data_IF_317835963066
#
_entry.id   IF_317835963066
#
_cell.length_a   1.000
_cell.length_b   1.000
_cell.length_c   1.000
_cell.angle_alpha   90.00
_cell.angle_beta   90.00
_cell.angle_gamma   90.00
#
_symmetry.space_group_name_H-M   'P 1'
#
loop_
_entity.id
_entity.type
_entity.pdbx_description
1 polymer ?
#
# COMPACT_ATOMS: atom_id res chain seq x y z
N UNK A 1 25.61 8.52 24.71
CA UNK A 1 24.72 8.35 23.47
C UNK A 1 23.29 8.13 23.73
N UNK A 2 22.69 8.68 23.00
CA UNK A 2 20.81 8.34 23.03
C UNK A 2 20.97 7.19 22.23
N UNK A 3 20.23 6.68 22.78
CA UNK A 3 19.58 5.07 22.23
C UNK A 3 18.79 5.31 21.31
N UNK A 4 19.01 5.61 19.82
CA UNK A 4 18.41 5.97 18.80
C UNK A 4 18.30 4.75 17.52
N UNK A 5 17.31 3.83 17.43
CA UNK A 5 17.25 3.17 16.54
C UNK A 5 17.90 3.54 15.14
N UNK A 6 18.54 2.79 14.93
CA UNK A 6 19.12 3.39 13.26
C UNK A 6 18.40 2.64 12.06
N UNK A 7 18.02 3.19 11.26
CA UNK A 7 17.29 2.91 10.12
C UNK A 7 18.36 2.65 8.82
N UNK A 8 18.88 1.57 8.54
CA UNK A 8 19.97 1.67 7.71
C UNK A 8 18.54 1.63 5.76
N UNK A 9 19.17 2.02 4.62
CA UNK A 9 18.76 1.52 3.63
C UNK A 9 19.94 1.03 3.10
N UNK A 10 19.55 -0.51 2.19
CA UNK A 10 20.84 -1.13 1.51
C UNK A 10 19.76 -1.42 0.12
N UNK A 11 20.19 -0.90 -1.04
CA UNK A 11 19.03 -2.08 -2.12
C UNK A 11 18.29 -1.78 -2.04
N UNK A 12 17.67 -0.29 -1.90
CA UNK A 12 16.02 -0.25 -1.25
C UNK A 12 15.46 -0.30 0.06
N UNK A 13 16.34 -1.30 0.60
CA UNK A 13 15.72 -2.02 1.86
C UNK A 13 16.25 -1.17 2.83
N UNK A 14 15.20 -1.06 4.05
CA UNK A 14 15.45 -0.53 5.33
C UNK A 14 16.19 -1.51 6.46
N UNK A 15 17.30 -1.07 7.26
CA UNK A 15 18.02 -2.09 8.29
C UNK A 15 17.42 -1.38 9.13
N UNK A 16 17.01 -2.21 10.72
CA UNK A 16 17.40 -1.96 11.73
C UNK A 16 18.54 -2.11 12.91
N UNK A 17 19.28 -1.15 13.58
CA UNK A 17 19.99 -2.27 14.67
C UNK A 17 19.35 -2.61 15.77
N UNK A 18 19.76 -3.24 15.93
CA UNK A 18 18.92 -4.38 17.42
C UNK A 18 19.25 -2.97 18.47
N UNK A 19 17.51 -2.50 18.88
CA UNK A 19 18.45 -1.84 20.55
C UNK A 19 17.43 -2.88 21.44
N UNK A 20 18.60 -3.03 22.38
CA UNK A 20 17.96 -3.82 23.88
C UNK A 20 16.98 -3.10 24.38
N UNK A 21 16.02 -4.00 24.98
CA UNK A 21 14.42 -3.49 25.40
C UNK A 21 14.50 -2.54 26.17
N UNK A 22 13.79 -1.43 26.41
CA UNK A 22 13.70 0.10 26.98
C UNK A 22 12.64 0.77 25.97
N UNK A 23 11.73 0.88 26.10
CA UNK A 23 10.95 1.91 25.45
C UNK A 23 11.66 3.14 25.38
N UNK A 24 11.70 3.76 24.31
CA UNK A 24 12.56 4.79 24.13
C UNK A 24 11.20 6.08 23.72
N UNK A 25 11.70 7.03 25.14
CA UNK A 25 10.49 8.47 25.40
C UNK A 25 11.03 8.92 24.09
N UNK A 26 11.65 9.24 22.91
CA UNK A 26 11.80 9.72 21.50
C UNK A 26 12.03 8.78 20.71
N UNK A 27 11.63 8.74 19.57
CA UNK A 27 11.76 7.81 18.60
C UNK A 27 12.59 9.27 17.33
N UNK A 28 13.64 8.82 16.89
CA UNK A 28 14.67 9.24 16.15
C UNK A 28 15.25 8.33 15.04
N UNK A 29 15.14 8.28 14.01
CA UNK A 29 15.84 7.82 12.83
C UNK A 29 16.45 8.85 12.15
N UNK A 30 18.00 8.27 12.08
CA UNK A 30 19.02 8.75 11.35
C UNK A 30 19.24 8.23 9.87
N UNK A 31 19.54 8.25 8.85
CA UNK A 31 20.53 7.82 7.68
C UNK A 31 22.04 7.58 8.07
N UNK A 32 21.96 6.32 7.69
CA UNK A 32 23.53 6.32 8.11
C UNK A 32 24.33 6.71 6.47
N UNK A 33 25.01 7.24 7.47
CA UNK A 33 26.55 8.05 6.48
C UNK A 33 27.06 7.72 5.39
N UNK A 34 27.05 6.76 5.05
CA UNK A 34 27.33 5.01 4.07
C UNK A 34 26.43 5.44 2.83
N UNK A 35 24.90 5.58 3.62
CA UNK A 35 23.92 5.68 2.29
C UNK A 35 24.03 6.67 2.08
N UNK A 36 24.22 8.49 2.35
CA UNK A 36 24.34 9.39 2.15
C UNK A 36 25.61 9.67 1.16
N UNK A 37 26.57 9.21 1.67
CA UNK A 37 27.35 9.06 0.63
C UNK A 37 27.48 8.47 -0.74
N UNK A 38 26.52 7.53 -0.78
CA UNK A 38 25.86 6.64 -2.41
C UNK A 38 25.66 7.94 -3.02
N UNK A 39 26.17 8.18 -4.32
CA UNK A 39 25.66 8.61 -5.06
C UNK A 39 24.08 8.20 -5.86
N UNK A 40 23.57 6.65 -5.66
CA UNK A 40 22.49 6.60 -5.74
C UNK A 40 21.42 6.52 -4.56
N UNK A 41 21.80 7.08 -3.61
CA UNK A 41 21.01 7.34 -2.44
C UNK A 41 19.72 7.82 -3.02
N UNK A 42 18.58 7.40 -2.46
CA UNK A 42 17.20 8.23 -2.71
C UNK A 42 16.89 7.96 -1.61
N UNK A 43 15.65 8.82 -1.56
CA UNK A 43 14.73 9.38 -0.79
C UNK A 43 13.35 8.97 -0.69
N UNK A 44 13.27 7.98 0.69
CA UNK A 44 12.36 6.79 0.56
C UNK A 44 10.31 7.71 0.16
N UNK A 45 10.49 8.88 0.55
CA UNK A 45 9.67 9.57 0.70
C UNK A 45 9.49 11.39 0.32
N UNK A 46 8.22 11.74 -0.82
CA UNK A 46 8.79 13.32 -0.32
C UNK A 46 8.45 14.01 0.63
N UNK A 47 8.32 13.47 1.66
CA UNK A 47 7.95 14.28 2.81
C UNK A 47 9.17 13.89 3.89
N UNK A 48 10.18 13.07 3.51
CA UNK A 48 11.40 12.41 4.04
C UNK A 48 13.03 12.70 3.23
N UNK A 49 12.89 14.17 3.13
CA UNK A 49 14.53 14.10 2.01
C UNK A 49 15.45 13.42 2.37
N UNK A 50 16.26 12.94 1.98
CA UNK A 50 17.78 12.78 2.09
C UNK A 50 18.65 14.25 3.07
N UNK A 51 18.57 13.90 4.41
CA UNK A 51 19.79 14.68 5.42
C UNK A 51 20.73 13.79 6.48
N UNK A 52 21.45 14.76 7.07
CA UNK A 52 22.41 14.35 7.97
C UNK A 52 21.64 14.02 9.31
N UNK A 53 20.44 15.02 9.48
CA UNK A 53 19.92 15.21 10.64
C UNK A 53 19.09 13.86 11.06
N UNK A 54 18.70 13.94 12.32
CA UNK A 54 17.83 13.07 13.04
C UNK A 54 15.98 13.03 12.38
N UNK A 55 15.56 12.51 11.92
CA UNK A 55 14.51 12.80 11.67
C UNK A 55 13.76 13.28 12.94
N UNK A 56 12.65 13.67 13.40
CA UNK A 56 11.21 13.82 14.40
C UNK A 56 10.65 12.60 14.52
N UNK A 57 10.14 11.56 15.29
CA UNK A 57 8.80 11.12 15.31
C UNK A 57 7.26 11.66 14.08
N UNK A 58 7.14 12.81 14.59
CA UNK A 58 6.03 13.32 13.74
C UNK A 58 6.71 14.01 12.45
N UNK A 59 7.58 13.80 12.08
CA UNK A 59 8.29 13.21 10.34
C UNK A 59 7.97 12.48 9.75
N UNK A 60 8.34 10.73 10.59
CA UNK A 60 8.56 9.67 10.48
C UNK A 60 7.36 8.87 10.42
N UNK A 61 6.41 9.34 11.60
CA UNK A 61 4.88 8.48 11.50
C UNK A 61 4.40 8.48 10.46
N UNK A 62 4.12 10.11 9.34
CA UNK A 62 3.31 9.95 8.36
C UNK A 62 3.18 8.95 7.86
N UNK A 63 4.39 8.37 7.17
CA UNK A 63 5.09 7.45 6.29
C UNK A 63 5.17 6.02 6.31
N UNK A 64 5.68 5.79 7.64
CA UNK A 64 6.07 4.45 8.22
C UNK A 64 4.96 4.38 8.71
N UNK A 65 4.10 4.61 9.73
CA UNK A 65 2.61 4.31 10.11
C UNK A 65 1.75 4.03 8.64
N UNK A 66 1.66 4.61 7.60
CA UNK A 66 1.30 4.72 6.56
C UNK A 66 1.02 3.34 5.75
N UNK A 67 2.49 2.44 6.51
CA UNK A 67 2.59 1.28 5.23
C UNK A 67 1.65 0.01 6.13
N UNK A 68 1.51 0.70 7.43
CA UNK A 68 0.62 -0.66 8.22
C UNK A 68 -0.68 -0.46 7.10
N UNK A 69 -1.84 -1.20 8.06
CA UNK A 69 -3.27 -1.76 7.76
C UNK A 69 -3.62 -0.67 8.91
N UNK A 70 -4.93 -0.03 8.92
CA UNK A 70 -5.84 1.05 9.57
C UNK A 70 -6.61 -0.22 10.55
N UNK A 71 -7.52 0.59 11.62
CA UNK A 71 -8.07 0.15 12.03
C UNK A 71 -8.67 -0.77 13.30
N UNK A 72 -9.68 -2.08 12.57
CA UNK A 72 -9.52 -3.08 13.02
C UNK A 72 -7.92 -4.09 12.76
N UNK A 73 -8.11 -3.90 11.59
CA UNK A 73 -7.31 -5.18 10.79
C UNK A 73 -5.60 -4.88 11.42
N UNK A 74 -5.52 -3.55 11.94
CA UNK A 74 -4.01 -3.15 12.83
C UNK A 74 -4.41 -3.75 14.53
N UNK A 75 -5.59 -3.66 14.70
CA UNK A 75 -5.44 -4.07 16.23
C UNK A 75 -5.17 -5.52 16.38
N UNK A 76 -6.11 -6.01 15.55
CA UNK A 76 -6.09 -8.03 15.65
C UNK A 76 -4.41 -8.59 14.92
N UNK A 77 -3.65 -7.75 14.11
CA UNK A 77 -2.36 -8.17 13.63
C UNK A 77 -1.42 -7.69 15.24
N UNK A 78 -1.52 -6.63 16.08
CA UNK A 78 -0.75 -6.08 17.13
C UNK A 78 -1.69 -7.06 18.09
N UNK A 79 -3.04 -7.76 18.58
CA UNK A 79 -3.18 -8.78 18.91
C UNK A 79 -2.43 -9.74 19.12
N UNK A 80 -2.61 -10.40 17.75
CA UNK A 80 -1.82 -11.72 17.64
C UNK A 80 -0.21 -11.40 17.90
N UNK A 81 0.42 -10.78 17.57
CA UNK A 81 1.94 -10.29 17.94
C UNK A 81 1.97 -9.94 19.26
N UNK A 82 1.34 -9.57 20.24
CA UNK A 82 1.65 -9.68 21.82
C UNK A 82 2.28 -7.70 21.74
N UNK A 83 1.88 -6.73 20.39
CA UNK A 83 2.24 -5.21 20.15
C UNK A 83 1.12 -4.51 20.68
N UNK A 84 1.42 -3.36 21.12
CA UNK A 84 0.97 -2.05 21.10
C UNK A 84 0.76 -1.89 19.73
N UNK A 85 -0.68 -1.35 19.56
CA UNK A 85 -1.18 -0.91 17.97
C UNK A 85 -0.53 0.24 17.71
N UNK A 86 -0.39 1.53 18.56
CA UNK A 86 0.65 2.58 18.10
C UNK A 86 1.99 2.35 18.28
N UNK A 87 2.38 1.07 18.33
CA UNK A 87 3.92 0.70 17.96
C UNK A 87 4.27 0.28 17.09
N UNK A 88 4.29 1.10 15.44
CA UNK A 88 4.27 1.25 14.38
C UNK A 88 5.95 0.24 14.21
N UNK A 89 6.12 1.03 14.50
CA UNK A 89 8.02 0.93 14.53
C UNK A 89 8.67 -0.97 14.64
N UNK A 90 7.88 -1.37 15.88
CA UNK A 90 7.78 -2.97 16.02
C UNK A 90 6.59 -3.81 15.23
N UNK A 91 5.91 -2.95 15.14
CA UNK A 91 4.54 -3.82 14.09
C UNK A 91 4.74 -4.01 13.12
N UNK A 92 5.97 -2.98 12.12
CA UNK A 92 6.99 -2.74 10.62
C UNK A 92 8.15 -4.27 10.81
N UNK A 93 8.45 -4.25 11.94
CA UNK A 93 10.02 -4.85 12.28
C UNK A 93 9.33 -6.43 12.12
N UNK A 94 8.20 -6.85 12.43
CA UNK A 94 7.40 -8.14 12.43
C UNK A 94 6.67 -8.12 11.33
N UNK A 95 5.88 -7.16 10.23
CA UNK A 95 5.35 -7.79 9.71
C UNK A 95 5.76 -6.69 8.62
N UNK A 96 7.02 -6.18 8.01
CA UNK A 96 7.28 -5.13 6.90
C UNK A 96 7.96 -5.46 5.85
N UNK A 97 7.91 -6.89 6.04
CA UNK A 97 8.39 -7.68 4.45
C UNK A 97 7.97 -7.29 3.33
N UNK A 98 6.66 -7.01 3.69
CA UNK A 98 5.36 -6.75 2.28
C UNK A 98 4.64 -5.39 2.56
N UNK A 99 5.59 -4.66 2.35
CA UNK A 99 4.84 -3.47 2.87
C UNK A 99 4.36 -2.56 1.22
N UNK A 100 3.09 -1.85 0.84
CA UNK A 100 3.36 -0.55 -0.38
C UNK A 100 4.67 -0.27 -0.75
N UNK A 101 4.76 -0.36 -2.14
CA UNK A 101 6.03 0.05 -2.81
C UNK A 101 7.17 -0.85 -2.60
N UNK A 102 8.38 -0.17 -2.85
CA UNK A 102 9.70 -1.12 -2.76
C UNK A 102 10.27 -1.22 -1.35
N UNK A 103 9.93 -0.53 -0.29
CA UNK A 103 10.33 -0.40 1.01
C UNK A 103 9.97 -1.74 1.56
N UNK A 104 11.10 -2.31 2.41
CA UNK A 104 10.78 -3.54 2.94
C UNK A 104 11.70 -3.16 4.51
N UNK A 105 11.17 -3.85 5.65
CA UNK A 105 11.14 -3.43 6.89
C UNK A 105 11.97 -4.52 7.51
N UNK A 106 13.26 -4.51 7.75
CA UNK A 106 14.14 -6.10 8.13
C UNK A 106 14.52 -5.86 9.46
N UNK A 107 15.07 -6.66 10.44
CA UNK A 107 16.03 -6.79 11.17
C UNK A 107 17.50 -7.56 10.69
N UNK A 108 17.67 -7.30 9.43
CA UNK A 108 18.98 -7.35 8.94
C UNK A 108 19.00 -8.17 7.82
N UNK A 109 18.13 -8.95 7.84
CA UNK A 109 18.17 -10.29 6.83
C UNK A 109 17.10 -9.32 5.85
N UNK A 110 17.67 -9.48 4.11
CA UNK A 110 16.91 -9.19 2.90
C UNK A 110 16.08 -10.21 2.63
N UNK A 111 14.34 -9.83 2.44
CA UNK A 111 13.55 -10.96 1.93
C UNK A 111 14.31 -11.74 0.72
N UNK A 112 14.08 -12.80 0.74
CA UNK A 112 13.70 -14.04 -0.71
C UNK A 112 12.97 -13.51 -1.27
N UNK A 113 13.50 -12.76 -2.59
CA UNK A 113 12.23 -12.43 -3.73
C UNK A 113 11.87 -13.89 -4.18
N UNK A 114 12.90 -15.47 -4.12
CA UNK A 114 12.36 -16.59 -4.64
C UNK A 114 11.42 -17.53 -3.75
N UNK A 115 10.70 -17.19 -2.83
CA UNK A 115 10.31 -18.04 -1.63
C UNK A 115 9.18 -19.09 -2.17
N UNK A 116 9.19 -19.85 -1.54
CA UNK A 116 8.38 -20.84 -2.07
C UNK A 116 7.01 -20.53 -3.08
N UNK A 117 6.49 -21.15 -4.31
CA UNK A 117 4.92 -21.03 -4.60
C UNK A 117 4.71 -22.04 -4.48
N UNK A 118 3.46 -21.64 -3.52
CA UNK A 118 2.58 -22.90 -3.65
C UNK A 118 0.96 -22.78 -4.00
N UNK A 119 0.28 -23.60 -5.01
CA UNK A 119 -1.04 -23.08 -5.29
C UNK A 119 -1.71 -23.61 -4.25
N UNK A 120 -2.85 -22.70 -4.23
CA UNK A 120 -4.02 -22.78 -3.67
C UNK A 120 -5.29 -23.78 -4.13
N UNK A 121 -5.60 -24.89 -3.17
CA UNK A 121 -6.40 -25.53 -3.66
C UNK A 121 -8.08 -25.12 -3.19
N UNK A 122 -8.98 -25.57 -3.95
CA UNK A 122 -9.85 -24.77 -3.69
C UNK A 122 -10.81 -24.82 -2.03
N UNK A 123 -10.22 -25.23 -1.09
CA UNK A 123 -10.31 -25.49 0.06
C UNK A 123 -9.28 -24.70 0.61
N UNK A 124 -8.13 -24.72 0.45
CA UNK A 124 -7.34 -23.44 0.73
C UNK A 124 -7.97 -22.02 0.63
N UNK A 125 -8.25 -21.67 -0.43
CA UNK A 125 -9.71 -20.36 -0.99
C UNK A 125 -10.42 -20.47 0.36
N UNK A 126 -11.84 -21.44 0.36
CA UNK A 126 -12.81 -21.24 1.13
C UNK A 126 -12.11 -20.91 2.63
N UNK A 127 -11.31 -21.19 2.79
CA UNK A 127 -10.11 -20.94 4.25
C UNK A 127 -10.07 -19.84 4.56
N UNK A 128 -9.17 -19.25 3.34
CA UNK A 128 -8.87 -18.05 3.10
C UNK A 128 -10.22 -16.89 3.47
N UNK A 129 -11.04 -17.20 2.24
CA UNK A 129 -12.20 -16.35 2.52
C UNK A 129 -12.98 -16.35 3.90
N UNK A 130 -13.09 -17.67 4.48
CA UNK A 130 -14.16 -17.33 5.63
C UNK A 130 -13.54 -16.17 7.07
N UNK A 131 -11.70 -16.41 6.40
CA UNK A 131 -11.11 -15.56 7.45
C UNK A 131 -11.12 -14.25 7.44
N UNK A 132 -11.10 -14.49 5.59
CA UNK A 132 -11.22 -12.76 5.80
C UNK A 132 -13.01 -12.29 5.87
N UNK A 133 -13.66 -13.24 6.12
CA UNK A 133 -15.22 -12.49 6.16
C UNK A 133 -15.65 -12.23 7.94
N UNK A 134 -14.64 -13.07 8.54
CA UNK A 134 -14.61 -12.55 9.65
C UNK A 134 -13.77 -11.59 10.48
N UNK A 135 -12.62 -11.66 9.55
CA UNK A 135 -12.18 -9.93 9.78
C UNK A 135 -13.04 -8.77 9.94
N UNK A 136 -13.65 -8.84 8.50
CA UNK A 136 -14.70 -7.87 7.46
C UNK A 136 -15.81 -7.84 8.64
N UNK A 137 -16.73 -8.95 9.41
CA UNK A 137 -17.89 -8.54 10.39
C UNK A 137 -17.33 -8.20 11.99
N UNK A 138 -16.36 -8.16 11.74
CA UNK A 138 -15.31 -8.07 13.35
C UNK A 138 -14.79 -6.58 13.54
N UNK A 139 -15.24 -5.78 12.12
CA UNK A 139 -14.70 -4.40 11.57
C UNK A 139 -16.40 -3.76 11.78
N UNK A 140 -17.44 -4.40 11.15
CA UNK A 140 -18.48 -4.05 10.91
C UNK A 140 -19.44 -3.90 12.13
N UNK A 141 -18.93 -4.27 13.21
CA UNK A 141 -19.64 -3.84 14.85
C UNK A 141 -18.88 -2.77 15.43
N UNK A 142 -17.74 -2.23 15.28
CA UNK A 142 -17.28 -1.19 15.63
C UNK A 142 -17.65 0.07 14.78
N UNK A 143 -18.53 0.03 13.64
CA UNK A 143 -19.46 1.48 13.21
C UNK A 143 -18.76 2.09 12.78
N UNK A 144 -17.63 2.55 12.27
CA UNK A 144 -16.69 3.31 12.09
C UNK A 144 -15.93 3.71 11.25
N UNK A 145 -16.05 2.90 9.79
CA UNK A 145 -16.46 3.47 8.21
C UNK A 145 -16.73 1.66 7.73
N UNK A 146 -17.07 2.65 5.77
CA UNK A 146 -17.62 1.11 5.12
C UNK A 146 -15.60 0.52 4.25
N UNK A 147 -14.96 1.53 4.82
CA UNK A 147 -13.55 0.97 4.28
C UNK A 147 -12.97 0.02 5.44
N UNK A 148 -13.18 -0.16 6.96
CA UNK A 148 -12.72 -0.80 7.77
C UNK A 148 -13.89 -2.06 7.46
N UNK A 149 -14.73 -2.19 6.55
CA UNK A 149 -15.84 -3.76 6.51
C UNK A 149 -14.85 -4.61 5.39
N UNK A 150 -14.00 -4.24 4.96
CA UNK A 150 -13.64 -4.70 4.01
C UNK A 150 -12.49 -6.17 4.45
N UNK A 151 -12.65 -7.43 4.06
CA UNK A 151 -11.59 -8.25 4.20
C UNK A 151 -10.23 -8.23 3.17
N UNK A 152 -9.20 -8.06 3.31
CA UNK A 152 -7.94 -8.03 2.24
C UNK A 152 -7.08 -9.50 2.53
N UNK A 153 -6.78 -10.13 1.44
CA UNK A 153 -5.70 -10.93 1.28
C UNK A 153 -4.85 -10.53 -0.23
N UNK A 154 -3.82 -11.09 0.35
CA UNK A 154 -2.53 -10.76 -1.07
C UNK A 154 -2.67 -12.48 -1.74
N UNK A 155 -2.28 -12.28 -2.80
CA UNK A 155 -1.67 -13.53 -3.74
C UNK A 155 -1.13 -13.39 -4.79
N UNK A 156 -0.70 -14.33 -5.48
CA UNK A 156 -0.47 -14.14 -7.06
C UNK A 156 -1.32 -15.06 -7.66
N UNK A 157 -2.13 -14.51 -9.34
CA UNK A 157 -1.99 -15.22 -10.77
C UNK A 157 -0.75 -15.93 -11.04
N UNK A 158 -1.02 -17.27 -11.77
CA UNK A 158 -0.10 -17.28 -12.56
C UNK A 158 0.60 -16.42 -13.76
N UNK A 159 1.74 -16.31 -14.14
CA UNK A 159 1.62 -15.33 -15.07
C UNK A 159 1.38 -16.33 -16.40
N UNK A 160 0.81 -15.64 -17.45
CA UNK A 160 0.48 -15.65 -18.77
C UNK A 160 -0.79 -16.89 -18.59
N UNK A 161 -1.33 -17.84 -17.74
CA UNK A 161 -2.74 -18.53 -17.51
C UNK A 161 -4.32 -17.35 -17.16
N UNK A 162 -5.21 -17.31 -18.14
CA UNK A 162 -6.33 -16.51 -17.83
C UNK A 162 -7.02 -17.00 -16.64
N UNK A 163 -7.16 -15.26 -16.18
CA UNK A 163 -8.09 -15.37 -14.54
C UNK A 163 -9.49 -15.90 -14.66
N UNK A 164 -9.71 -16.87 -14.56
CA UNK A 164 -10.94 -17.24 -14.15
C UNK A 164 -11.75 -17.20 -12.68
N UNK A 165 -12.98 -17.13 -13.12
CA UNK A 165 -13.95 -16.74 -11.66
C UNK A 165 -13.90 -17.46 -10.66
N UNK A 166 -13.59 -18.75 -10.87
CA UNK A 166 -13.26 -19.96 -9.83
C UNK A 166 -12.27 -19.52 -9.09
N UNK A 167 -10.78 -18.81 -9.90
CA UNK A 167 -9.41 -18.78 -9.27
C UNK A 167 -8.58 -19.82 -9.33
N UNK A 168 -8.90 -20.74 -9.94
CA UNK A 168 -8.48 -21.42 -10.40
C UNK A 168 -6.33 -21.70 -9.97
N UNK A 169 -6.02 -20.17 -10.99
CA UNK A 169 -4.61 -20.49 -10.97
C UNK A 169 -4.26 -19.49 -9.65
N UNK A 170 -4.56 -19.40 -8.56
CA UNK A 170 -3.79 -18.34 -7.62
C UNK A 170 -3.02 -19.10 -6.73
N UNK A 171 -2.01 -18.40 -6.22
CA UNK A 171 -1.09 -19.17 -5.87
C UNK A 171 -0.77 -18.42 -4.53
N UNK A 172 0.20 -18.85 -3.36
CA UNK A 172 0.87 -17.92 -2.20
C UNK A 172 2.36 -17.71 -3.04
N UNK A 173 2.78 -16.29 -2.98
CA UNK A 173 3.74 -15.83 -2.99
C UNK A 173 4.41 -15.27 -2.36
N UNK A 174 5.61 -14.79 -2.11
CA UNK A 174 6.52 -14.04 -0.64
C UNK A 174 6.34 -12.38 -1.27
N UNK A 175 6.39 -12.11 -2.80
CA UNK A 175 5.47 -10.84 -2.81
C UNK A 175 4.27 -10.86 -3.65
N UNK A 176 2.97 -10.43 -3.59
CA UNK A 176 1.71 -10.82 -3.58
C UNK A 176 1.50 -9.27 -4.98
N UNK A 177 1.10 -10.23 -5.83
CA UNK A 177 0.89 -9.05 -7.17
C UNK A 177 -0.38 -8.83 -7.33
N UNK A 178 -0.72 -9.56 -6.47
CA UNK A 178 -2.86 -9.32 -6.37
C UNK A 178 -3.39 -8.96 -5.03
N UNK A 179 -4.56 -8.35 -4.77
CA UNK A 179 -5.47 -7.77 -3.48
C UNK A 179 -6.64 -8.53 -3.80
N UNK A 180 -6.93 -9.32 -2.84
CA UNK A 180 -8.02 -10.17 -2.86
C UNK A 180 -9.33 -9.40 -1.93
N UNK A 181 -10.37 -8.56 -2.05
CA UNK A 181 -11.10 -7.94 -1.49
C UNK A 181 -12.50 -8.47 -0.97
N UNK A 182 -12.91 -8.71 -0.12
CA UNK A 182 -14.09 -9.19 0.33
C UNK A 182 -15.10 -8.12 1.01
N UNK A 183 -16.31 -8.30 0.95
CA UNK A 183 -17.33 -7.21 1.77
C UNK A 183 -17.85 -7.78 3.09
N UNK A 184 -18.31 -6.97 4.34
CA UNK A 184 -19.39 -7.21 4.56
C UNK A 184 -20.84 -7.83 4.28
N UNK A 185 -21.21 -6.77 3.20
CA UNK A 185 -22.07 -7.01 2.49
C UNK A 185 -21.82 -7.32 1.06
N UNK A 186 -22.37 -8.49 0.97
CA UNK A 186 -21.76 -9.02 -1.15
C UNK A 186 -21.86 -7.74 -2.32
N UNK A 187 -22.04 -6.74 -1.81
CA UNK A 187 -22.39 -5.85 -3.11
C UNK A 187 -21.05 -5.11 -3.29
N UNK A 188 -20.56 -4.71 -1.94
CA UNK A 188 -19.32 -3.36 -1.94
C UNK A 188 -18.40 -4.21 -2.97
N UNK A 189 -17.97 -5.31 -2.64
CA UNK A 189 -16.99 -6.24 -4.23
C UNK A 189 -17.40 -5.56 -5.78
N UNK A 190 -18.76 -5.99 -5.61
CA UNK A 190 -19.09 -5.62 -7.04
C UNK A 190 -19.19 -4.25 -7.10
N UNK A 191 -19.80 -3.78 -6.58
CA UNK A 191 -19.98 -1.95 -6.45
C UNK A 191 -18.17 -1.16 -7.01
N UNK A 192 -17.45 -2.38 -6.23
CA UNK A 192 -16.09 -1.29 -6.40
C UNK A 192 -15.25 -1.83 -7.91
N UNK A 193 -15.94 -3.23 -8.14
CA UNK A 193 -15.54 -3.50 -9.82
C UNK A 193 -16.30 -2.92 -10.77
N UNK A 194 -17.60 -2.69 -10.60
CA UNK A 194 -18.38 -1.62 -12.03
C UNK A 194 -17.98 -0.25 -11.31
N UNK A 195 -17.25 0.09 -10.86
CA UNK A 195 -16.77 1.61 -10.87
C UNK A 195 -15.34 2.02 -11.37
N UNK A 196 -14.50 0.81 -10.98
CA UNK A 196 -13.15 0.81 -11.61
C UNK A 196 -13.16 0.40 -13.53
N UNK A 197 -14.21 -0.91 -13.54
CA UNK A 197 -14.77 -0.94 -15.44
C UNK A 197 -15.09 0.32 -15.74
N UNK A 198 -16.13 1.05 -15.33
CA UNK A 198 -16.37 2.65 -15.93
C UNK A 198 -15.68 3.48 -15.34
N UNK A 199 -14.98 3.55 -15.17
CA UNK A 199 -13.45 4.76 -14.98
C UNK A 199 -12.12 4.22 -16.33
N UNK A 200 -12.51 3.24 -16.23
CA UNK A 200 -12.00 2.63 -17.41
C UNK A 200 -12.15 2.84 -18.89
N UNK A 201 -13.65 2.77 -18.92
CA UNK A 201 -14.09 2.79 -19.66
C UNK A 201 -14.76 4.67 -20.32
N UNK A 202 -14.07 5.46 -19.45
CA UNK A 202 -14.11 6.76 -19.46
C UNK A 202 -12.27 7.24 -19.49
N UNK A 203 -11.96 6.23 -19.90
CA UNK A 203 -10.56 6.38 -20.62
C UNK A 203 -9.21 6.71 -19.30
N UNK A 204 -9.84 6.83 -18.00
CA UNK A 204 -8.73 6.78 -16.70
C UNK A 204 -8.26 5.58 -16.27
N UNK A 205 -7.09 5.28 -16.20
CA UNK A 205 -5.66 4.84 -15.79
C UNK A 205 -6.30 4.41 -14.38
N UNK A 206 -6.79 3.07 -14.59
CA UNK A 206 -7.22 2.15 -13.39
C UNK A 206 -6.01 0.98 -13.37
N UNK A 207 -6.14 0.42 -11.74
CA UNK A 207 -5.49 -0.74 -11.92
C UNK A 207 -6.34 -1.83 -12.29
N UNK A 208 -5.95 -2.83 -12.87
CA UNK A 208 -6.62 -4.08 -14.15
C UNK A 208 -7.52 -5.23 -12.47
N UNK A 209 -8.64 -5.22 -12.75
CA UNK A 209 -9.63 -5.90 -11.62
C UNK A 209 -10.38 -7.23 -12.42
N UNK A 210 -10.72 -8.44 -11.64
CA UNK A 210 -11.59 -9.08 -11.87
C UNK A 210 -12.48 -9.33 -10.73
N UNK A 211 -13.46 -9.87 -11.09
CA UNK A 211 -14.37 -10.41 -10.56
C UNK A 211 -14.82 -11.80 -9.99
N UNK A 212 -14.50 -12.24 -9.25
CA UNK A 212 -13.83 -13.53 -8.54
C UNK A 212 -15.52 -14.22 -7.73
N UNK A 213 -15.97 -15.76 -8.38
CA UNK A 213 -17.24 -16.07 -7.83
C UNK A 213 -16.77 -17.44 -6.63
N UNK A 214 -16.69 -16.90 -5.38
CA UNK A 214 -16.61 -18.47 -4.40
C UNK A 214 -17.84 -18.20 -3.63
N UNK A 215 -19.27 -18.39 -4.40
CA UNK A 215 -20.56 -18.49 -3.61
C UNK A 215 -20.87 -17.07 -3.31
N UNK A 216 -19.91 -15.70 -3.53
CA UNK A 216 -20.05 -14.16 -3.21
C UNK A 216 -19.24 -13.82 -3.80
N UNK A 217 -19.47 -12.58 -4.70
CA UNK A 217 -18.44 -11.46 -5.21
C UNK A 217 -16.79 -11.53 -4.32
N UNK A 218 -16.22 -11.66 -5.08
CA UNK A 218 -14.77 -11.24 -4.48
C UNK A 218 -13.62 -10.86 -5.43
N UNK A 219 -13.65 -8.96 -5.52
CA UNK A 219 -12.76 -8.73 -6.53
C UNK A 219 -10.95 -8.55 -6.09
N UNK A 220 -10.57 -9.18 -7.45
CA UNK A 220 -9.40 -9.38 -7.38
C UNK A 220 -8.53 -8.26 -8.18
N UNK A 221 -8.09 -7.36 -7.59
CA UNK A 221 -7.17 -6.11 -7.63
C UNK A 221 -5.92 -6.24 -8.49
N UNK A 222 -5.22 -6.12 -9.45
CA UNK A 222 -3.68 -6.12 -9.93
C UNK A 222 -3.01 -5.20 -9.27
N UNK A 223 -2.19 -5.55 -8.52
CA UNK A 223 -0.72 -3.95 -8.02
C UNK A 223 -0.44 -3.62 -8.99
N UNK A 224 -0.36 -2.13 -9.21
CA UNK A 224 0.20 -1.60 -9.72
C UNK A 224 1.87 -1.56 -9.43
N UNK A 225 2.20 -1.83 -8.38
CA UNK A 225 3.38 -1.66 -7.70
C UNK A 225 4.27 -2.94 -7.72
N UNK A 226 3.64 -4.05 -8.47
CA UNK A 226 4.28 -5.07 -8.38
C UNK A 226 4.09 -5.64 -9.90
N UNK A 227 5.44 -5.90 -10.75
CA UNK A 227 5.45 -5.96 -12.00
C UNK A 227 5.85 -8.00 -11.64
N UNK A 228 5.32 -9.15 -12.16
CA UNK A 228 5.87 -10.11 -12.66
C UNK A 228 6.36 -10.28 -13.67
N UNK A 229 7.60 -10.90 -13.63
CA UNK A 229 8.53 -11.44 -14.65
C UNK A 229 8.97 -13.14 -14.32
N UNK A 230 9.75 -13.14 -15.62
CA UNK A 230 10.56 -14.54 -15.37
C UNK A 230 11.93 -14.21 -15.19
N UNK A 231 12.58 -15.15 -14.44
CA UNK A 231 14.21 -15.02 -14.50
C UNK A 231 14.39 -16.90 -14.85
N UNK A 232 15.24 -16.88 -15.35
CA UNK A 232 15.38 -18.37 -15.77
C UNK A 232 14.38 -19.20 -15.73
N UNK A 233 13.43 -18.78 -16.33
CA UNK A 233 11.77 -19.90 -16.54
C UNK A 233 11.17 -19.52 -15.23
N UNK A 234 11.61 -19.08 -14.16
CA UNK A 234 11.15 -19.13 -13.14
C UNK A 234 10.29 -18.04 -12.74
N UNK A 235 8.93 -17.96 -12.35
CA UNK A 235 8.21 -16.68 -11.91
C UNK A 235 8.72 -16.00 -11.07
N UNK A 236 9.12 -14.42 -10.94
CA UNK A 236 9.78 -13.81 -9.83
C UNK A 236 8.75 -12.16 -9.92
N UNK A 237 8.73 -11.73 -9.00
CA UNK A 237 7.81 -10.01 -8.84
C UNK A 237 8.76 -9.69 -8.40
N UNK A 238 9.01 -8.45 -9.27
CA UNK A 238 9.87 -7.20 -8.80
C UNK A 238 8.66 -5.92 -8.12
N UNK A 239 9.27 -5.24 -6.85
CA UNK A 239 8.69 -4.37 -6.29
C UNK A 239 8.92 -2.83 -7.15
N UNK A 240 7.62 -2.03 -7.50
CA UNK A 240 7.91 -0.89 -7.89
C UNK A 240 7.75 0.29 -6.30
N UNK A 241 8.73 1.12 -6.46
CA UNK A 241 8.27 1.88 -5.51
C UNK A 241 7.06 3.02 -5.72
N UNK A 242 6.65 3.55 -4.13
CA UNK A 242 5.21 4.21 -4.77
C UNK A 242 5.09 4.66 -3.23
N UNK A 243 4.28 6.01 -3.25
CA UNK A 243 3.77 6.01 -1.70
C UNK A 243 2.32 6.87 -2.20
N UNK A 244 1.27 6.78 -1.22
CA UNK A 244 -0.21 7.30 -1.14
C UNK A 244 0.47 9.07 -1.13
N UNK A 245 -0.47 10.04 -1.46
CA UNK A 245 -0.47 11.41 -1.21
C UNK A 245 -0.50 11.58 0.85
N UNK A 246 -1.65 10.86 1.29
CA UNK A 246 -0.59 11.46 2.63
C UNK A 246 0.59 11.51 3.10
N UNK A 247 1.55 10.17 2.76
CA UNK A 247 2.40 9.88 3.14
C UNK A 247 3.54 11.29 2.12
N UNK A 248 3.12 11.56 1.15
CA UNK A 248 4.00 12.36 0.33
C UNK A 248 3.76 13.76 0.99
N UNK A 249 2.72 14.38 1.68
CA UNK A 249 2.52 15.72 2.07
C UNK A 249 2.67 15.49 3.54
N UNK A 250 2.78 14.12 3.94
CA UNK A 250 3.68 13.64 5.83
C UNK A 250 2.38 14.18 6.59
N UNK A 251 1.31 13.91 6.02
CA UNK A 251 0.09 14.21 6.62
C UNK A 251 -0.34 12.36 7.51
N UNK A 252 -0.20 12.22 8.63
CA UNK A 252 -0.93 11.18 9.06
C UNK A 252 -1.67 10.09 9.19
N UNK A 253 -1.80 9.11 8.91
CA UNK A 253 -2.87 8.16 8.45
C UNK A 253 -4.39 8.70 9.07
N UNK A 254 -4.49 8.86 10.77
CA UNK A 254 -5.81 9.69 10.80
C UNK A 254 -6.02 10.57 10.55
N UNK A 255 -5.30 11.70 10.13
CA UNK A 255 -5.56 12.57 9.25
C UNK A 255 -5.89 12.64 7.85
N UNK A 256 -6.14 11.91 7.12
CA UNK A 256 -6.22 11.53 5.74
C UNK A 256 -7.35 12.43 4.86
N UNK A 257 -8.03 12.73 6.42
CA UNK A 257 -9.75 13.54 5.18
C UNK A 257 -8.88 15.38 5.58
N UNK A 258 -8.42 15.58 6.22
CA UNK A 258 -7.59 16.98 6.53
C UNK A 258 -7.64 17.62 4.96
N UNK A 259 -8.08 18.80 5.35
CA UNK A 259 -8.10 19.85 4.13
C UNK A 259 -6.51 20.53 4.12
N UNK A 260 -6.38 20.39 2.84
CA UNK A 260 -4.68 21.12 2.66
C UNK A 260 -4.89 22.87 2.17
N UNK A 261 -3.91 23.29 2.27
CA UNK A 261 -4.03 25.00 1.67
C UNK A 261 -3.46 25.02 0.50
N UNK A 262 -3.83 26.05 -0.21
CA UNK A 262 -5.32 26.72 0.04
C UNK A 262 -6.83 25.50 -0.17
N UNK A 263 -6.56 24.22 -0.81
CA UNK A 263 -7.54 23.48 -0.83
C UNK A 263 -6.37 22.17 -1.30
N UNK A 264 -7.43 20.88 -0.99
CA UNK A 264 -6.70 19.91 -1.24
C UNK A 264 -6.06 19.64 -2.81
N UNK A 265 -7.45 19.61 -3.34
CA UNK A 265 -7.22 19.70 -5.24
C UNK A 265 -5.74 20.96 -5.69
N UNK A 266 -6.10 21.81 -5.43
CA UNK A 266 -5.39 22.94 -5.80
C UNK A 266 -3.49 22.72 -5.09
N UNK A 267 -3.46 22.40 -4.22
CA UNK A 267 -2.29 21.49 -3.36
C UNK A 267 -1.36 20.16 -4.46
N UNK A 268 -2.21 19.11 -4.52
CA UNK A 268 -2.10 18.22 -5.18
C UNK A 268 -1.77 18.40 -6.68
N UNK A 269 -2.74 19.77 -7.47
CA UNK A 269 -2.36 19.81 -8.82
C UNK A 269 -0.84 20.68 -9.02
N UNK A 270 -0.52 21.47 -7.70
CA UNK A 270 0.65 21.99 -7.56
C UNK A 270 1.64 20.75 -7.64
N UNK A 271 1.91 20.27 -6.59
CA UNK A 271 2.06 18.75 -6.36
C UNK A 271 2.59 18.52 -7.84
N UNK A 272 1.69 17.80 -8.30
CA UNK A 272 2.05 17.22 -9.69
C UNK A 272 2.86 17.99 -10.44
N UNK A 273 2.36 19.59 -10.62
CA UNK A 273 2.92 20.58 -11.43
C UNK A 273 4.57 20.23 -11.80
N UNK A 274 4.98 20.49 -10.18
CA UNK A 274 6.22 20.59 -9.98
C UNK A 274 7.17 19.48 -10.02
N UNK A 275 6.57 18.66 -9.84
CA UNK A 275 7.65 17.13 -9.20
C UNK A 275 7.42 16.15 -10.11
N UNK A 276 6.13 16.04 -10.83
CA UNK A 276 5.67 14.74 -11.69
C UNK A 276 6.58 14.62 -12.77
N UNK A 277 7.42 13.71 -13.44
CA UNK A 277 7.86 13.44 -14.80
C UNK A 277 7.22 13.50 -15.74
N UNK A 278 5.78 13.77 -15.91
CA UNK A 278 4.83 14.42 -16.83
C UNK A 278 3.71 15.27 -16.36
N UNK A 279 3.98 16.36 -16.24
CA UNK A 279 3.03 17.18 -15.15
C UNK A 279 1.86 17.63 -16.41
N UNK A 280 1.84 17.60 -17.07
CA UNK A 280 0.28 17.82 -18.10
C UNK A 280 -0.27 16.74 -18.01
N UNK A 281 0.36 15.32 -18.30
CA UNK A 281 -0.60 14.06 -18.30
C UNK A 281 -1.04 13.73 -16.98
N UNK A 282 -0.34 14.17 -15.92
CA UNK A 282 -0.57 13.72 -14.19
C UNK A 282 -1.96 14.88 -13.91
N UNK A 283 -1.76 15.94 -14.68
CA UNK A 283 -2.55 16.73 -13.84
C UNK A 283 -4.11 16.80 -14.95
N UNK A 284 -4.38 16.24 -16.24
CA UNK A 284 -5.00 15.46 -16.66
C UNK A 284 -5.87 14.38 -16.08
N UNK A 285 -4.83 13.39 -15.76
CA UNK A 285 -5.24 12.16 -15.16
C UNK A 285 -6.02 12.62 -13.47
N UNK A 286 -5.55 13.23 -13.11
CA UNK A 286 -6.03 13.76 -11.48
C UNK A 286 -7.11 14.34 -11.75
N UNK A 287 -7.70 15.57 -12.36
CA UNK A 287 -8.65 16.14 -13.08
C UNK A 287 -10.10 15.48 -13.40
N UNK A 288 -9.34 14.03 -14.39
CA UNK A 288 -10.10 13.05 -14.72
C UNK A 288 -10.79 12.26 -13.82
N UNK A 289 -9.93 11.92 -13.07
CA UNK A 289 -10.72 11.12 -11.99
C UNK A 289 -11.19 11.80 -10.12
N UNK A 290 -11.07 13.17 -10.40
CA UNK A 290 -11.67 14.08 -9.38
C UNK A 290 -12.91 14.41 -9.98
N UNK A 291 -13.20 14.55 -11.54
CA UNK A 291 -14.63 14.59 -12.01
C UNK A 291 -15.49 13.43 -11.90
N UNK A 292 -14.64 12.01 -12.09
CA UNK A 292 -15.16 10.81 -12.12
C UNK A 292 -15.96 10.28 -10.55
N UNK A 293 -14.95 10.77 -9.52
CA UNK A 293 -15.41 10.41 -8.40
C UNK A 293 -16.60 11.44 -7.86
N UNK A 294 -16.69 12.65 -8.56
CA UNK A 294 -17.51 13.68 -8.29
C UNK A 294 -19.14 12.80 -8.86
N UNK A 295 -18.88 12.62 -10.09
CA UNK A 295 -20.07 11.94 -10.75
C UNK A 295 -20.92 10.66 -10.29
N UNK A 296 -19.87 9.56 -9.34
CA UNK A 296 -20.17 8.85 -9.13
C UNK A 296 -20.78 8.83 -7.35
N UNK A 297 -20.20 9.84 -6.96
CA UNK A 297 -20.56 10.11 -5.54
C UNK A 297 -19.65 9.37 -4.47
N UNK A 298 -18.21 9.57 -5.11
CA UNK A 298 -17.43 8.86 -4.02
C UNK A 298 -17.06 9.55 -3.19
N UNK A 299 -17.32 9.60 -1.71
CA UNK A 299 -17.22 10.34 -0.44
C UNK A 299 -15.93 10.04 0.04
N UNK A 300 -14.93 8.49 0.03
CA UNK A 300 -13.63 8.04 0.26
C UNK A 300 -12.86 8.63 -0.54
N UNK A 301 -12.95 10.04 -1.15
CA UNK A 301 -11.87 10.87 -1.93
C UNK A 301 -10.61 11.09 -0.94
N UNK A 302 -10.35 10.91 0.10
CA UNK A 302 -8.97 10.71 0.75
C UNK A 302 -8.09 11.48 0.22
N UNK A 303 -6.61 11.61 0.30
CA UNK A 303 -5.25 11.62 0.11
C UNK A 303 -4.49 10.00 0.08
N UNK A 304 -5.14 9.04 1.00
CA UNK A 304 -4.29 7.85 0.57
C UNK A 304 -5.01 7.16 -0.35
N UNK A 305 -6.15 7.31 -1.48
CA UNK A 305 -6.57 7.62 -2.41
C UNK A 305 -5.88 7.35 -3.77
N UNK A 306 -5.24 7.77 -3.42
CA UNK A 306 -4.37 8.89 -4.79
C UNK A 306 -2.95 8.46 -4.31
N UNK A 307 -2.50 7.69 -5.03
CA UNK A 307 -0.89 7.55 -4.97
C UNK A 307 -0.04 7.85 -6.03
N UNK A 308 1.55 8.15 -5.75
CA UNK A 308 2.56 8.58 -6.99
C UNK A 308 3.56 7.01 -7.03
N UNK A 309 3.58 6.82 -8.30
CA UNK A 309 4.16 5.22 -8.70
C UNK A 309 5.93 6.43 -9.03
N UNK A 310 7.14 5.71 -8.79
CA UNK A 310 8.03 6.28 -8.83
C UNK A 310 8.95 5.45 -10.11
N UNK A 311 9.80 6.28 -11.03
CA UNK A 311 10.60 5.45 -11.90
C UNK A 311 11.57 4.82 -11.13
N UNK A 312 12.26 3.66 -12.11
CA UNK A 312 13.30 2.66 -11.53
C UNK A 312 14.21 3.18 -10.71
N UNK A 313 14.56 4.59 -11.16
CA UNK A 313 15.42 5.48 -10.08
C UNK A 313 15.04 6.11 -8.85
N UNK A 314 13.69 6.16 -8.88
CA UNK A 314 13.42 6.81 -7.69
C UNK A 314 13.61 8.71 -8.06
N UNK A 315 14.26 8.77 -8.82
CA UNK A 315 14.40 10.81 -9.09
C UNK A 315 13.19 11.26 -9.84
N UNK A 316 12.03 10.58 -10.07
CA UNK A 316 10.73 11.12 -10.35
C UNK A 316 9.75 9.94 -10.30
N UNK A 317 8.77 10.66 -10.47
CA UNK A 317 7.73 9.78 -10.51
C UNK A 317 6.02 10.26 -11.24
N UNK A 318 5.29 9.40 -11.57
CA UNK A 318 4.51 9.96 -12.07
C UNK A 318 2.72 9.13 -11.24
N UNK A 319 2.08 10.15 -11.35
CA UNK A 319 0.47 10.06 -10.68
C UNK A 319 0.02 8.06 -11.38
N UNK A 320 0.15 7.51 -10.30
CA UNK A 320 -0.16 6.28 -10.36
C UNK A 320 -1.85 5.72 -10.49
N UNK A 321 -2.06 4.69 -11.52
CA UNK A 321 -3.26 4.50 -11.61
C UNK A 321 -4.41 4.05 -10.53
N UNK A 322 -5.63 4.84 -10.54
CA UNK A 322 -6.42 4.65 -10.15
C UNK A 322 -6.99 3.22 -8.77
N UNK A 323 -6.77 3.17 -7.83
CA UNK A 323 -7.07 2.17 -7.14
C UNK A 323 -9.10 1.86 -6.17
N UNK A 324 -9.71 3.28 -6.26
CA UNK A 324 -10.92 2.93 -5.66
C UNK A 324 -11.77 4.30 -6.52
N UNK A 325 -11.99 4.20 -7.32
CA UNK A 325 -13.29 4.99 -7.55
C UNK A 325 -14.68 3.82 -7.27
N UNK A 326 -15.53 4.33 -5.76
CA UNK A 326 -16.45 3.21 -5.40
C UNK A 326 -17.71 4.45 -5.47
N UNK A 327 -19.01 4.16 -5.17
CA UNK A 327 -20.04 4.51 -4.96
C UNK A 327 -19.85 4.58 -3.50
N UNK A 328 -20.57 5.45 -2.88
CA UNK A 328 -20.67 5.71 -1.34
C UNK A 328 -21.81 5.82 -1.23
N UNK A 329 -22.93 5.15 -0.76
CA UNK A 329 -24.08 5.15 -0.30
C UNK A 329 -24.58 5.67 1.03
#
# INVERSE_FOLDING_TARGET
>A
MPDGCALGIQNGRFRTAPTRTHQPRSRHVLLRSRYLADPDARAVSCSLPLRNEAYSESTLAPYFDGLLPEGAARRAIAAQLGIEPDNYLLLLLRCGLETIGDVAITNGEAPNPRGSYRRLSGFDLRALFSAMEELAESNSEARLSLAGTQGKAGLAHMPGAPMDEAGSNLWTVPLRPHILKTGSLPDIPLLEYLCMKAAAACGIAVAPVHLLDFGRPVLCVERYDRRQLRDRGEPVVSRLHQEDLSQAFGVPPEAKYRELEPSTAAAVGSFIRMRSSRPIEDLEAFARITCFNYLVGNCDNHLKNLSILYTSTWKSFRLAPALRPRFDN
#
